data_IF_488988095890
#
_entry.id   IF_488988095890
#
_cell.length_a   1.000
_cell.length_b   1.000
_cell.length_c   1.000
_cell.angle_alpha   90.00
_cell.angle_beta   90.00
_cell.angle_gamma   90.00
#
_symmetry.space_group_name_H-M   'P 1'
#
loop_
_entity.id
_entity.type
_entity.pdbx_description
1 polymer ?
#
# COMPACT_ATOMS: atom_id res chain seq x y z
N UNK A 1 38.25 7.40 -14.44
CA UNK A 1 39.88 7.78 -13.22
C UNK A 1 40.39 6.43 -12.80
N UNK A 2 41.65 6.36 -13.18
CA UNK A 2 42.38 5.06 -12.68
C UNK A 2 42.82 4.95 -11.68
N UNK A 3 42.64 4.14 -10.67
CA UNK A 3 43.62 4.27 -9.91
C UNK A 3 43.93 2.34 -9.11
N UNK A 4 44.37 1.27 -9.60
CA UNK A 4 45.58 0.96 -9.20
C UNK A 4 46.16 0.55 -7.68
N UNK A 5 46.16 -0.39 -7.52
CA UNK A 5 46.71 -1.67 -7.22
C UNK A 5 47.35 -1.44 -5.63
N UNK A 6 47.63 -2.08 -4.95
CA UNK A 6 48.86 -3.09 -4.33
C UNK A 6 48.51 -4.33 -3.52
N UNK A 7 49.04 -5.46 -4.45
CA UNK A 7 49.85 -6.37 -3.59
C UNK A 7 50.98 -6.35 -2.61
N UNK A 8 50.81 -7.00 -1.76
CA UNK A 8 51.63 -7.12 -0.84
C UNK A 8 51.69 -8.87 -0.69
N UNK A 9 52.69 -9.36 -0.75
CA UNK A 9 52.56 -10.83 -0.19
C UNK A 9 54.06 -10.76 0.67
N UNK A 10 53.78 -11.04 1.66
CA UNK A 10 55.80 -11.49 2.39
C UNK A 10 55.75 -12.93 2.36
N UNK A 11 57.03 -13.69 1.40
CA UNK A 11 57.96 -14.69 1.42
C UNK A 11 58.45 -15.12 3.00
N UNK A 12 57.96 -16.15 3.29
CA UNK A 12 58.95 -16.53 4.48
C UNK A 12 59.98 -17.78 4.05
N UNK A 13 61.17 -17.40 4.22
CA UNK A 13 62.20 -18.19 4.13
C UNK A 13 62.82 -19.38 5.27
N UNK A 14 63.10 -20.68 4.46
CA UNK A 14 63.34 -21.62 4.85
C UNK A 14 64.62 -21.43 5.47
N UNK A 15 65.27 -21.89 6.52
CA UNK A 15 66.63 -21.60 7.03
C UNK A 15 66.79 -23.20 7.60
N UNK A 16 67.63 -24.48 7.38
CA UNK A 16 68.28 -25.14 7.88
C UNK A 16 69.30 -25.03 8.30
N UNK A 17 70.00 -25.62 9.18
CA UNK A 17 71.45 -26.30 9.56
C UNK A 17 71.30 -27.15 10.83
N UNK A 18 71.51 -27.93 11.16
CA UNK A 18 72.98 -28.94 10.43
C UNK A 18 73.78 -29.05 11.92
N UNK A 19 74.40 -30.36 11.98
CA UNK A 19 75.41 -30.74 12.59
C UNK A 19 75.93 -30.62 14.43
N UNK A 20 75.69 -31.76 14.93
CA UNK A 20 76.89 -33.02 14.70
C UNK A 20 77.42 -32.88 16.27
N UNK A 21 76.97 -35.02 16.36
CA UNK A 21 78.34 -35.21 17.39
C UNK A 21 79.02 -35.30 18.68
N UNK A 22 78.86 -36.16 18.92
CA UNK A 22 79.93 -37.11 19.44
C UNK A 22 80.28 -36.97 21.34
N UNK A 23 80.47 -36.97 22.23
CA UNK A 23 81.09 -38.67 22.27
C UNK A 23 80.56 -38.97 23.90
N UNK A 24 80.57 -40.36 24.37
CA UNK A 24 80.80 -41.26 25.47
C UNK A 24 81.10 -40.56 26.91
N UNK A 25 80.87 -41.24 27.72
CA UNK A 25 81.37 -42.64 28.11
C UNK A 25 80.63 -42.76 29.43
N UNK A 26 79.85 -44.13 29.99
CA UNK A 26 80.50 -45.40 31.07
C UNK A 26 79.45 -44.85 32.39
N UNK A 27 78.80 -45.61 32.54
CA UNK A 27 78.37 -46.60 33.30
C UNK A 27 77.99 -46.07 34.95
N UNK A 28 76.72 -46.80 35.37
CA UNK A 28 77.11 -47.70 36.07
C UNK A 28 75.31 -48.33 36.57
N UNK A 29 75.04 -49.22 36.89
CA UNK A 29 73.74 -49.87 37.27
C UNK A 29 73.15 -49.55 38.34
N UNK A 30 72.11 -49.03 37.62
CA UNK A 30 70.87 -49.05 39.25
C UNK A 30 69.75 -49.70 38.68
N UNK A 31 69.29 -51.08 39.20
CA UNK A 31 67.91 -51.52 38.22
C UNK A 31 67.04 -50.73 39.34
N UNK A 32 65.98 -49.69 38.77
CA UNK A 32 64.96 -49.14 39.42
C UNK A 32 63.82 -49.70 38.20
N UNK A 33 63.09 -50.41 38.31
CA UNK A 33 62.13 -50.49 37.50
C UNK A 33 61.35 -49.33 37.34
N UNK A 34 61.28 -48.89 36.18
CA UNK A 34 60.82 -47.57 35.48
C UNK A 34 59.88 -48.05 35.42
N UNK A 35 58.20 -48.03 35.77
CA UNK A 35 56.83 -48.52 35.39
C UNK A 35 56.92 -47.20 34.18
N UNK A 36 56.84 -47.32 32.92
CA UNK A 36 56.55 -46.47 32.13
C UNK A 36 55.07 -45.55 32.73
N UNK A 37 55.35 -44.67 32.81
CA UNK A 37 53.89 -43.70 32.84
C UNK A 37 53.62 -43.26 31.59
N UNK A 38 52.70 -44.27 31.69
CA UNK A 38 52.19 -43.42 29.96
C UNK A 38 51.53 -41.99 30.34
N UNK A 39 52.04 -41.04 29.48
CA UNK A 39 51.73 -39.86 29.63
C UNK A 39 50.61 -39.67 28.30
N UNK A 40 49.27 -40.16 29.16
CA UNK A 40 48.16 -40.02 28.43
C UNK A 40 47.93 -38.41 27.68
N UNK A 41 47.66 -38.24 26.88
CA UNK A 41 46.95 -36.92 26.28
C UNK A 41 45.84 -36.58 26.91
N UNK A 42 45.65 -35.69 27.43
CA UNK A 42 44.21 -34.94 28.13
C UNK A 42 43.47 -34.78 26.65
N UNK A 43 42.17 -35.44 26.56
CA UNK A 43 41.45 -35.17 25.65
C UNK A 43 39.97 -35.23 26.63
N UNK A 44 39.20 -33.89 25.97
CA UNK A 44 38.39 -33.70 26.57
C UNK A 44 36.94 -33.93 25.29
N UNK A 45 35.84 -35.32 25.86
CA UNK A 45 35.18 -35.63 24.64
C UNK A 45 33.55 -34.86 24.91
N UNK A 46 33.20 -34.14 24.19
CA UNK A 46 31.91 -33.64 24.15
C UNK A 46 30.83 -34.98 23.53
N UNK A 47 29.78 -35.02 24.18
CA UNK A 47 28.51 -36.43 23.64
C UNK A 47 28.02 -34.87 23.14
N UNK A 48 27.38 -34.67 21.69
CA UNK A 48 26.92 -34.48 20.88
C UNK A 48 25.53 -34.73 21.25
N UNK A 49 24.49 -34.02 21.08
CA UNK A 49 23.54 -34.10 21.43
C UNK A 49 22.71 -33.67 20.11
N UNK A 50 21.47 -34.34 19.95
CA UNK A 50 20.87 -33.36 19.01
C UNK A 50 19.42 -32.53 18.84
N UNK A 51 20.21 -30.85 18.11
CA UNK A 51 19.57 -30.26 18.41
C UNK A 51 19.01 -29.58 17.41
N UNK A 52 17.76 -28.92 17.43
CA UNK A 52 17.07 -28.51 16.47
C UNK A 52 17.93 -26.94 15.54
N UNK A 53 18.13 -27.28 14.83
CA UNK A 53 18.89 -26.20 14.31
C UNK A 53 17.95 -25.07 13.24
N UNK A 54 17.54 -23.96 13.35
CA UNK A 54 16.53 -22.90 12.49
C UNK A 54 17.76 -22.51 11.35
N UNK A 55 17.01 -22.83 10.28
CA UNK A 55 18.09 -22.38 9.56
C UNK A 55 17.18 -21.12 8.65
N UNK A 56 17.29 -19.49 8.57
CA UNK A 56 17.00 -18.23 8.31
C UNK A 56 17.74 -18.02 7.53
N UNK A 57 16.46 -17.36 6.45
CA UNK A 57 17.30 -16.70 5.19
C UNK A 57 16.29 -15.34 4.76
N UNK A 58 17.57 -14.75 4.84
CA UNK A 58 16.89 -13.11 4.42
C UNK A 58 16.55 -12.61 3.31
N UNK A 59 15.20 -12.35 3.02
CA UNK A 59 14.47 -11.83 1.62
C UNK A 59 14.47 -10.07 1.55
N UNK A 60 14.55 -9.70 0.39
CA UNK A 60 14.29 -8.16 0.50
C UNK A 60 12.65 -8.12 0.01
N UNK A 61 11.81 -7.61 0.92
CA UNK A 61 10.37 -7.46 0.79
C UNK A 61 9.92 -6.11 0.59
N UNK A 62 9.05 -5.90 0.01
CA UNK A 62 8.27 -4.16 -0.20
C UNK A 62 7.23 -4.14 0.61
N UNK A 63 6.75 -3.29 1.33
CA UNK A 63 5.38 -3.14 1.80
C UNK A 63 4.59 -2.61 0.74
N UNK A 64 3.66 -3.08 0.62
CA UNK A 64 2.35 -2.85 -0.22
C UNK A 64 0.61 -3.38 0.13
N UNK A 65 -0.09 -2.27 -0.10
CA UNK A 65 -1.65 -2.37 -0.09
C UNK A 65 -2.45 -2.34 -0.87
N UNK A 66 -3.63 -3.16 -0.88
CA UNK A 66 -4.85 -3.69 -2.09
C UNK A 66 -5.32 -2.43 -2.39
N UNK A 67 -5.51 -0.83 -1.57
CA UNK A 67 -6.17 0.26 -1.53
C UNK A 67 -5.22 1.19 -1.84
N UNK A 68 -4.28 1.75 -3.26
CA UNK A 68 -3.68 2.44 -3.68
C UNK A 68 -4.66 3.33 -4.75
N UNK A 69 -4.86 4.07 -4.39
CA UNK A 69 -5.34 4.75 -6.07
C UNK A 69 -5.03 6.24 -6.33
N UNK A 70 -5.16 6.36 -7.31
CA UNK A 70 -5.07 7.46 -8.11
C UNK A 70 -6.64 8.36 -7.98
N UNK A 71 -7.21 9.22 -7.58
CA UNK A 71 -8.17 9.94 -7.99
C UNK A 71 -7.88 10.66 -8.80
N UNK A 72 -8.96 10.64 -9.60
CA UNK A 72 -9.23 11.78 -11.06
C UNK A 72 -10.50 12.16 -11.11
N UNK A 73 -10.44 13.60 -11.28
CA UNK A 73 -12.02 14.39 -11.49
C UNK A 73 -12.73 14.32 -12.72
N UNK A 74 -14.33 13.72 -12.36
CA UNK A 74 -14.78 12.94 -13.17
C UNK A 74 -15.73 14.38 -14.12
N UNK A 75 -15.18 15.27 -14.07
CA UNK A 75 -15.83 16.79 -14.92
C UNK A 75 -14.60 17.78 -14.72
N UNK A 76 -14.15 18.44 -16.38
CA UNK A 76 -12.84 19.15 -16.57
C UNK A 76 -13.41 20.63 -15.73
N UNK A 77 -13.35 21.34 -14.52
CA UNK A 77 -13.58 22.16 -13.76
C UNK A 77 -12.06 22.73 -13.34
N UNK A 78 -12.12 24.21 -12.77
CA UNK A 78 -12.05 24.81 -12.19
C UNK A 78 -12.10 24.63 -10.65
N UNK A 79 -10.49 24.29 -9.93
CA UNK A 79 -10.45 23.53 -8.48
C UNK A 79 -10.92 25.31 -7.78
N UNK A 80 -12.35 25.18 -7.04
CA UNK A 80 -12.60 25.68 -5.87
C UNK A 80 -12.12 26.13 -4.49
N UNK A 81 -11.58 24.84 -4.03
CA UNK A 81 -11.39 24.69 -3.11
C UNK A 81 -10.83 23.30 -2.38
N UNK A 82 -9.80 23.29 -1.80
CA UNK A 82 -9.20 21.91 -1.28
C UNK A 82 -9.79 21.28 0.15
N UNK A 83 -10.21 20.89 0.82
CA UNK A 83 -10.44 20.43 1.78
C UNK A 83 -9.70 19.62 2.75
N UNK A 84 -8.64 18.76 2.09
CA UNK A 84 -7.73 18.21 2.63
C UNK A 84 -6.10 18.67 2.41
N UNK A 85 -5.03 18.14 3.58
CA UNK A 85 -4.12 18.67 3.34
C UNK A 85 -2.88 16.99 2.68
N UNK A 86 -2.35 17.05 2.69
CA UNK A 86 -0.95 15.66 2.32
C UNK A 86 -0.67 15.43 4.17
N UNK A 87 -0.92 14.18 3.82
CA UNK A 87 -1.09 13.51 5.17
C UNK A 87 -2.01 13.48 5.98
N UNK A 88 -3.12 14.07 5.56
CA UNK A 88 -4.86 13.89 6.27
C UNK A 88 -5.10 12.52 6.64
N UNK A 89 -5.97 12.07 7.40
CA UNK A 89 -6.79 10.82 7.65
C UNK A 89 -7.76 10.74 6.63
N UNK A 90 -8.54 11.05 5.89
CA UNK A 90 -9.95 10.90 5.57
C UNK A 90 -10.54 9.45 5.31
N UNK A 91 -12.22 10.29 5.94
CA UNK A 91 -12.73 8.90 5.93
C UNK A 91 -13.42 8.47 4.48
N UNK A 92 -14.33 7.05 3.77
CA UNK A 92 -14.60 7.35 2.77
C UNK A 92 -16.19 8.31 2.34
N UNK A 93 -16.11 9.16 1.30
CA UNK A 93 -17.15 9.47 0.79
C UNK A 93 -16.92 10.83 1.71
N UNK A 94 -15.52 11.21 2.48
CA UNK A 94 -15.43 12.41 2.80
C UNK A 94 -14.69 13.33 0.84
N UNK A 95 -15.19 14.71 1.29
CA UNK A 95 -14.77 15.49 0.19
C UNK A 95 -13.38 16.27 0.70
N UNK A 96 -12.90 15.66 -0.72
CA UNK A 96 -11.49 16.18 -0.31
C UNK A 96 -10.85 17.39 -1.20
N UNK A 97 -11.70 17.39 -2.28
CA UNK A 97 -11.75 19.09 -3.03
C UNK A 97 -12.89 19.01 -4.11
N UNK A 98 -13.28 20.49 -4.48
CA UNK A 98 -14.86 21.00 -4.92
C UNK A 98 -13.70 21.31 -6.14
N UNK A 99 -14.86 21.79 -7.24
CA UNK A 99 -14.90 22.07 -8.14
C UNK A 99 -16.09 23.44 -8.60
N UNK A 100 -15.63 24.04 -9.39
CA UNK A 100 -16.24 25.25 -10.00
C UNK A 100 -17.88 24.67 -10.39
N UNK A 101 -19.03 24.46 -9.69
CA UNK A 101 -20.29 23.83 -10.40
C UNK A 101 -21.45 24.99 -10.87
N UNK A 102 -20.82 26.24 -10.90
CA UNK A 102 -21.73 27.45 -10.74
C UNK A 102 -22.85 27.03 -11.63
N UNK A 103 -22.73 26.82 -12.93
CA UNK A 103 -23.21 26.55 -13.96
C UNK A 103 -24.70 25.49 -14.03
N UNK A 104 -24.23 24.45 -13.29
CA UNK A 104 -24.51 23.36 -12.96
C UNK A 104 -25.82 23.62 -11.95
N UNK A 105 -25.01 24.42 -10.51
CA UNK A 105 -25.84 24.48 -9.88
C UNK A 105 -27.36 25.45 -9.82
N UNK A 106 -26.83 26.25 -11.54
CA UNK A 106 -28.22 27.29 -11.61
C UNK A 106 -28.87 26.65 -12.24
N UNK A 107 -28.44 25.64 -13.00
CA UNK A 107 -29.49 24.21 -13.74
C UNK A 107 -30.23 24.07 -12.71
N UNK A 108 -29.54 23.11 -12.01
CA UNK A 108 -30.44 22.35 -10.72
C UNK A 108 -31.64 23.28 -9.79
N UNK A 109 -31.23 24.55 -9.63
CA UNK A 109 -32.21 25.54 -9.18
C UNK A 109 -33.80 25.85 -9.74
N UNK A 110 -32.95 26.30 -11.27
CA UNK A 110 -34.05 26.47 -12.57
C UNK A 110 -35.06 24.88 -12.45
N UNK A 111 -34.53 24.07 -12.56
CA UNK A 111 -34.92 22.93 -12.85
C UNK A 111 -36.39 23.00 -11.36
N UNK A 112 -35.42 23.01 -10.20
CA UNK A 112 -36.51 22.82 -9.02
C UNK A 112 -37.41 23.65 -8.85
N UNK A 113 -37.98 24.60 -9.33
CA UNK A 113 -38.83 26.24 -9.64
C UNK A 113 -39.58 25.41 -10.71
N UNK A 114 -39.17 24.78 -11.90
CA UNK A 114 -40.30 23.92 -12.44
C UNK A 114 -40.64 23.14 -12.01
N UNK A 115 -40.03 21.98 -10.66
CA UNK A 115 -40.87 20.89 -10.64
C UNK A 115 -41.50 21.39 -9.42
N UNK A 116 -41.53 22.27 -8.67
CA UNK A 116 -42.21 23.17 -7.51
C UNK A 116 -43.69 23.32 -8.18
N UNK A 117 -43.42 23.99 -9.57
CA UNK A 117 -45.00 24.06 -10.04
C UNK A 117 -45.63 23.51 -10.66
N UNK A 118 -45.08 22.22 -11.53
CA UNK A 118 -45.48 20.77 -11.78
C UNK A 118 -46.22 20.42 -10.91
N UNK A 119 -45.44 19.93 -9.55
CA UNK A 119 -46.18 19.07 -8.62
C UNK A 119 -47.12 20.18 -7.88
N UNK A 120 -47.34 21.11 -8.22
CA UNK A 120 -48.31 21.63 -7.55
C UNK A 120 -49.83 21.74 -8.69
N UNK A 121 -49.71 21.36 -9.54
CA UNK A 121 -50.67 21.46 -10.53
C UNK A 121 -50.79 19.57 -10.75
N UNK A 122 -49.91 18.70 -10.73
CA UNK A 122 -50.65 17.84 -10.52
C UNK A 122 -51.11 17.46 -8.89
N UNK A 123 -51.16 18.04 -7.57
CA UNK A 123 -51.41 17.98 -6.78
C UNK A 123 -52.89 18.38 -6.73
N UNK A 124 -53.13 19.57 -7.27
CA UNK A 124 -54.47 20.06 -7.57
C UNK A 124 -55.44 19.45 -8.82
N UNK A 125 -54.91 18.76 -9.99
CA UNK A 125 -55.50 17.80 -10.57
C UNK A 125 -55.52 16.55 -10.21
N UNK A 126 -55.01 15.89 -9.33
CA UNK A 126 -55.42 14.68 -8.53
C UNK A 126 -56.30 14.95 -7.31
N UNK A 127 -56.40 15.88 -6.97
CA UNK A 127 -57.21 16.38 -5.92
C UNK A 127 -58.65 16.89 -6.55
N UNK A 128 -58.59 17.17 -7.63
CA UNK A 128 -60.39 17.19 -9.17
C UNK A 128 -60.72 15.72 -9.08
N UNK A 129 -59.59 15.04 -9.51
CA UNK A 129 -59.90 13.74 -9.70
C UNK A 129 -60.42 12.81 -9.01
N UNK A 130 -59.92 12.84 -7.49
CA UNK A 130 -59.93 12.21 -7.03
C UNK A 130 -61.48 12.58 -6.11
N UNK A 131 -61.94 13.40 -6.64
CA UNK A 131 -63.72 14.12 -6.49
C UNK A 131 -64.64 13.43 -7.57
N UNK A 132 -64.18 12.69 -8.77
CA UNK A 132 -64.34 12.92 -9.78
C UNK A 132 -64.65 14.18 -10.50
N UNK A 133 -64.04 15.23 -10.10
CA UNK A 133 -64.26 16.29 -11.31
C UNK A 133 -62.99 16.34 -12.34
N UNK A 134 -63.27 16.43 -13.80
CA UNK A 134 -62.37 16.61 -14.45
C UNK A 134 -62.02 15.27 -15.53
N UNK A 135 -60.63 16.01 -16.27
CA UNK A 135 -60.49 14.46 -17.06
C UNK A 135 -59.58 13.70 -16.71
N UNK A 136 -59.74 12.33 -17.11
CA UNK A 136 -58.52 11.60 -16.73
C UNK A 136 -57.21 11.59 -17.45
N UNK A 137 -57.56 12.15 -18.64
CA UNK A 137 -55.42 13.05 -19.38
C UNK A 137 -55.43 13.91 -19.27
N UNK A 138 -56.42 15.22 -18.42
CA UNK A 138 -55.79 16.49 -18.19
C UNK A 138 -54.76 15.74 -16.59
N UNK A 139 -55.21 14.75 -15.42
CA UNK A 139 -54.35 14.09 -14.52
C UNK A 139 -53.34 13.19 -15.11
N UNK A 140 -53.48 12.76 -15.78
CA UNK A 140 -52.26 11.44 -16.51
C UNK A 140 -51.27 12.65 -17.00
N UNK A 141 -51.52 14.16 -17.82
CA UNK A 141 -50.28 14.88 -18.37
C UNK A 141 -49.60 15.51 -17.39
N UNK A 142 -50.53 16.10 -16.43
CA UNK A 142 -49.85 16.91 -15.08
C UNK A 142 -49.21 15.92 -14.39
N UNK A 143 -49.52 14.58 -14.26
CA UNK A 143 -48.94 13.38 -13.14
C UNK A 143 -47.17 12.77 -14.23
N UNK A 144 -47.49 12.85 -15.40
CA UNK A 144 -46.21 13.05 -16.47
C UNK A 144 -45.45 13.70 -16.43
N UNK A 145 -45.88 15.02 -16.43
CA UNK A 145 -45.13 16.39 -16.37
C UNK A 145 -44.55 16.23 -15.15
N UNK A 146 -44.71 15.96 -14.03
CA UNK A 146 -44.45 16.43 -12.48
C UNK A 146 -43.38 15.14 -12.68
N UNK A 147 -43.45 13.70 -13.06
CA UNK A 147 -42.43 12.65 -12.97
C UNK A 147 -41.56 13.00 -13.62
N UNK A 148 -41.48 13.48 -14.95
CA UNK A 148 -40.45 13.75 -16.07
C UNK A 148 -39.82 14.80 -15.39
N UNK A 149 -39.78 15.91 -14.74
CA UNK A 149 -39.01 16.63 -14.20
C UNK A 149 -38.59 16.33 -13.01
N UNK A 150 -39.00 15.84 -12.43
CA UNK A 150 -38.33 14.45 -11.00
C UNK A 150 -37.37 14.51 -11.67
N UNK A 151 -37.43 13.29 -13.08
CA UNK A 151 -36.09 12.25 -13.34
C UNK A 151 -35.26 13.29 -13.76
N UNK A 152 -35.59 14.69 -14.80
CA UNK A 152 -34.58 14.87 -14.66
C UNK A 152 -34.04 15.94 -13.66
N UNK A 153 -34.31 16.21 -12.77
CA UNK A 153 -33.61 16.96 -11.76
C UNK A 153 -32.90 16.06 -11.09
N UNK A 154 -33.20 14.59 -10.78
CA UNK A 154 -32.16 13.78 -10.21
C UNK A 154 -31.12 13.63 -11.15
N UNK A 155 -31.48 13.73 -12.63
CA UNK A 155 -30.12 13.52 -13.22
C UNK A 155 -28.96 14.76 -13.66
N UNK A 156 -29.64 15.88 -13.25
CA UNK A 156 -28.76 16.93 -13.12
C UNK A 156 -28.28 16.77 -12.00
N UNK A 157 -28.96 16.56 -10.95
CA UNK A 157 -28.14 16.48 -9.75
C UNK A 157 -26.93 15.56 -9.58
N UNK A 158 -27.27 14.67 -10.24
CA UNK A 158 -25.78 13.57 -10.13
C UNK A 158 -24.96 14.29 -11.27
N UNK A 159 -25.30 15.07 -12.37
CA UNK A 159 -24.28 15.88 -12.86
C UNK A 159 -23.52 16.78 -12.42
N UNK A 160 -24.19 17.44 -11.11
CA UNK A 160 -23.88 18.22 -10.22
C UNK A 160 -22.68 18.04 -9.34
N UNK A 161 -22.92 16.52 -8.53
CA UNK A 161 -22.42 15.69 -8.12
C UNK A 161 -20.94 15.29 -8.47
N UNK A 162 -20.71 15.53 -9.59
CA UNK A 162 -19.30 15.01 -10.54
C UNK A 162 -18.38 16.64 -10.16
N UNK A 163 -18.83 17.49 -9.45
CA UNK A 163 -17.92 17.96 -9.14
C UNK A 163 -17.09 18.77 -8.01
N UNK A 164 -17.70 17.66 -7.28
CA UNK A 164 -17.32 17.28 -5.49
C UNK A 164 -16.93 16.11 -5.97
N UNK A 165 -15.39 16.02 -5.30
CA UNK A 165 -14.54 14.80 -5.70
C UNK A 165 -14.54 14.30 -4.14
N UNK A 166 -15.11 13.28 -4.07
CA UNK A 166 -15.18 12.11 -2.81
C UNK A 166 -13.72 11.10 -2.74
N UNK A 167 -13.76 10.88 -1.64
CA UNK A 167 -12.40 9.76 -0.99
C UNK A 167 -13.10 8.26 -1.57
N UNK A 168 -12.97 7.47 -2.06
CA UNK A 168 -13.33 6.51 -2.61
C UNK A 168 -13.56 4.92 -1.64
N UNK A 169 -12.59 5.20 -0.46
CA UNK A 169 -12.02 4.49 0.52
C UNK A 169 -11.41 5.31 1.54
N UNK A 170 -11.50 4.70 3.07
CA UNK A 170 -10.94 5.43 3.93
C UNK A 170 -9.39 5.46 3.82
N UNK A 171 -8.67 6.30 3.78
CA UNK A 171 -7.14 6.72 3.86
C UNK A 171 -5.97 7.42 4.42
N UNK A 172 -5.06 7.42 3.79
CA UNK A 172 -4.36 9.27 4.06
C UNK A 172 -3.60 9.26 2.50
N UNK A 173 -4.15 10.60 2.54
CA UNK A 173 -4.04 11.13 1.38
C UNK A 173 -2.26 11.63 1.65
N UNK A 174 -1.69 11.02 0.25
CA UNK A 174 -0.24 10.73 -0.07
C UNK A 174 0.06 12.09 -0.81
N UNK A 175 -0.73 12.80 -1.53
CA UNK A 175 -0.76 13.76 -2.66
C UNK A 175 -1.80 14.51 -3.47
N UNK A 176 -1.41 15.55 -3.45
CA UNK A 176 -1.95 16.38 -3.72
C UNK A 176 -1.83 17.62 -5.22
N UNK A 177 -2.06 16.95 -5.99
CA UNK A 177 -1.05 17.84 -7.40
C UNK A 177 -2.02 18.98 -8.10
N UNK A 178 -3.06 19.66 -7.92
CA UNK A 178 -3.80 20.54 -8.57
C UNK A 178 -3.74 21.79 -7.05
N UNK A 179 -3.65 22.87 -7.09
CA UNK A 179 -3.59 24.13 -6.31
C UNK A 179 -5.01 24.50 -6.70
N UNK A 180 -5.61 25.30 -5.75
CA UNK A 180 -6.76 26.16 -5.85
C UNK A 180 -6.69 27.29 -7.23
N UNK A 181 -7.88 27.39 -8.07
CA UNK A 181 -7.95 28.11 -9.35
C UNK A 181 -7.44 27.63 -9.95
N UNK A 182 -6.56 26.53 -10.24
CA UNK A 182 -5.88 25.58 -11.40
C UNK A 182 -7.36 24.44 -11.67
N UNK A 183 -7.10 23.99 -13.18
CA UNK A 183 -8.62 23.25 -14.36
C UNK A 183 -7.49 22.01 -13.50
N UNK A 184 -8.82 21.06 -12.88
CA UNK A 184 -8.92 20.05 -13.12
C UNK A 184 -9.03 19.01 -14.07
N UNK A 185 -8.68 18.16 -14.72
CA UNK A 185 -9.48 17.25 -16.14
C UNK A 185 -9.42 15.73 -16.01
N UNK A 186 -10.14 15.37 -16.69
CA UNK A 186 -10.14 13.40 -16.50
C UNK A 186 -8.93 12.95 -16.52
N UNK A 187 -8.59 13.41 -17.78
CA UNK A 187 -6.77 12.92 -18.13
C UNK A 187 -5.65 12.80 -17.50
N UNK A 188 -5.99 13.81 -15.75
CA UNK A 188 -4.77 13.80 -15.00
C UNK A 188 -5.30 13.33 -13.55
N UNK A 189 -4.58 12.74 -12.74
CA UNK A 189 -5.02 12.21 -11.94
C UNK A 189 -4.78 14.07 -10.73
N UNK A 190 -5.74 13.97 -9.51
CA UNK A 190 -5.93 14.70 -8.42
C UNK A 190 -4.67 14.97 -7.48
N UNK A 191 -4.75 13.39 -7.06
CA UNK A 191 -4.01 13.07 -6.07
C UNK A 191 -4.22 11.93 -5.59
N UNK A 192 -3.19 11.46 -4.71
CA UNK A 192 -3.04 9.53 -4.07
C UNK A 192 -3.70 9.45 -2.79
N UNK A 193 -4.54 8.38 -3.11
CA UNK A 193 -5.20 8.22 -1.67
C UNK A 193 -4.75 6.49 -1.12
N UNK A 194 -4.36 6.46 0.13
CA UNK A 194 -3.49 4.85 0.52
C UNK A 194 -3.77 4.69 1.80
N UNK A 195 -4.47 3.15 1.69
CA UNK A 195 -5.02 2.76 3.00
C UNK A 195 -3.48 2.07 3.92
N UNK A 196 -3.13 2.64 4.73
CA UNK A 196 -2.27 1.78 5.67
C UNK A 196 -2.79 0.45 6.42
N UNK A 197 -4.00 0.39 6.53
CA UNK A 197 -4.59 -0.41 7.70
C UNK A 197 -4.39 -1.93 7.33
N UNK A 198 -4.40 -2.26 5.78
CA UNK A 198 -4.27 -3.01 5.63
C UNK A 198 -3.08 -3.49 4.46
N UNK A 199 -1.81 -3.88 4.96
CA UNK A 199 -0.88 -3.67 4.60
C UNK A 199 -0.39 -5.24 4.16
N UNK A 200 0.91 -5.64 3.12
CA UNK A 200 1.07 -6.56 3.34
C UNK A 200 2.38 -6.60 2.76
N UNK A 201 3.58 -7.54 2.67
CA UNK A 201 4.87 -7.43 1.93
C UNK A 201 4.49 -8.74 1.21
N UNK A 202 5.37 -7.86 0.01
CA UNK A 202 5.60 -8.82 -0.99
C UNK A 202 7.14 -8.96 -1.17
N UNK A 203 7.87 -10.23 -1.13
CA UNK A 203 8.96 -10.38 -1.48
C UNK A 203 9.12 -11.24 -2.47
N UNK A 204 10.08 -11.08 -3.28
CA UNK A 204 10.79 -12.05 -4.50
C UNK A 204 11.85 -13.38 -3.38
N UNK A 205 11.32 -14.56 -3.86
CA UNK A 205 12.15 -15.64 -3.35
C UNK A 205 12.59 -16.73 -4.62
N UNK A 206 13.70 -16.38 -4.46
CA UNK A 206 14.39 -17.39 -5.76
C UNK A 206 13.78 -18.76 -5.60
N UNK A 207 14.16 -19.34 -6.57
CA UNK A 207 13.41 -21.09 -7.11
C UNK A 207 14.06 -21.87 -5.78
N UNK A 208 14.74 -21.94 -5.55
CA UNK A 208 16.00 -22.48 -4.64
C UNK A 208 15.03 -23.12 -3.15
N UNK A 209 14.80 -21.96 -2.91
CA UNK A 209 13.58 -21.75 -1.35
C UNK A 209 12.19 -22.52 -1.43
N UNK A 210 11.68 -22.38 -2.86
CA UNK A 210 10.50 -22.85 -2.89
C UNK A 210 9.80 -24.35 -2.30
N UNK A 211 10.64 -25.17 -2.40
CA UNK A 211 10.24 -26.29 -1.78
C UNK A 211 10.60 -26.17 -0.74
N UNK A 212 10.89 -25.42 0.25
CA UNK A 212 10.66 -25.46 1.62
C UNK A 212 9.70 -24.55 2.15
N UNK A 213 9.31 -23.38 1.58
CA UNK A 213 8.83 -22.76 1.93
C UNK A 213 7.32 -22.74 1.72
N UNK A 214 6.16 -22.62 2.83
CA UNK A 214 4.57 -23.40 2.84
C UNK A 214 3.96 -22.21 3.20
N UNK A 215 2.58 -22.48 2.77
CA UNK A 215 1.93 -21.44 2.96
C UNK A 215 1.71 -21.45 4.74
N UNK A 216 1.80 -20.21 5.76
CA UNK A 216 1.55 -20.48 7.04
C UNK A 216 2.71 -20.59 7.63
N UNK A 217 3.96 -20.70 6.62
CA UNK A 217 5.29 -20.43 7.61
C UNK A 217 5.41 -19.06 8.10
N UNK A 218 5.95 -19.00 10.04
CA UNK A 218 6.44 -17.79 10.29
C UNK A 218 7.66 -17.07 9.54
N UNK A 219 6.91 -15.39 9.51
CA UNK A 219 8.16 -14.46 8.82
C UNK A 219 8.46 -13.58 10.21
N UNK A 220 9.61 -12.99 10.11
CA UNK A 220 10.02 -11.86 10.74
C UNK A 220 10.42 -10.93 10.30
N UNK A 221 9.90 -9.29 10.33
CA UNK A 221 9.94 -8.25 9.51
C UNK A 221 10.44 -7.65 10.55
#
# INVERSE_FOLDING_TARGET
MRLSSLLIVPAFALASCGGGATEESEGVNDSTSVVPTEIGTAVTAYQLSPTTFNHFFTVQGVVETDQNALIYPEAPARVTSIKVSEGDNVSKGQTIMTLDSRIIKNQVDELKLRLSLAETIFTKQKSLWDQEIGSEIQYLEAKNNFESLQQNLEAVEAQRDLYTIKAPFAGIMDEILPKEGEMANPAMPIGRLVNTRNVYIKADVTERYLAVIKPGDEVEV
#
